data_IF_892098724631
#
_entry.id   IF_892098724631
#
_cell.length_a   1.000
_cell.length_b   1.000
_cell.length_c   1.000
_cell.angle_alpha   90.00
_cell.angle_beta   90.00
_cell.angle_gamma   90.00
#
_symmetry.space_group_name_H-M   'P 1'
#
loop_
_entity.id
_entity.type
_entity.pdbx_description
1 polymer ?
#
# COMPACT_ATOMS: atom_id res chain seq x y z
N UNK A 1 8.19 -12.91 8.92
CA UNK A 1 6.71 -12.49 8.23
C UNK A 1 7.80 -13.15 6.76
N UNK A 2 6.87 -13.46 6.43
CA UNK A 2 6.96 -14.02 5.18
C UNK A 2 6.28 -13.59 3.71
N UNK A 3 7.13 -12.21 3.39
CA UNK A 3 6.50 -11.54 2.20
C UNK A 3 7.23 -12.27 0.79
N UNK A 4 6.20 -13.16 0.64
CA UNK A 4 6.66 -14.66 -0.75
C UNK A 4 6.15 -14.03 -1.72
N UNK A 5 6.49 -12.12 -1.92
CA UNK A 5 5.51 -12.13 -3.38
C UNK A 5 6.76 -12.47 -4.02
N UNK A 6 6.38 -13.68 -4.81
CA UNK A 6 7.89 -13.32 -5.88
C UNK A 6 7.85 -13.24 -7.37
N UNK A 7 8.49 -12.71 -7.97
CA UNK A 7 9.06 -12.55 -8.56
C UNK A 7 8.33 -11.14 -9.25
N UNK A 8 8.97 -10.76 -10.54
CA UNK A 8 8.43 -9.53 -11.15
C UNK A 8 8.60 -8.09 -10.25
N UNK A 9 7.95 -6.96 -10.85
CA UNK A 9 8.01 -5.71 -10.50
C UNK A 9 7.59 -5.20 -9.14
N UNK A 10 6.51 -6.46 -8.26
CA UNK A 10 6.47 -6.43 -6.80
C UNK A 10 7.14 -6.76 -5.88
N UNK A 11 7.49 -8.15 -6.83
CA UNK A 11 9.31 -8.35 -5.22
C UNK A 11 10.75 -6.95 -5.54
N UNK A 12 10.39 -6.43 -6.68
CA UNK A 12 11.48 -5.23 -6.84
C UNK A 12 10.87 -4.56 -6.19
N UNK A 13 9.66 -3.87 -5.86
CA UNK A 13 9.16 -2.38 -5.46
C UNK A 13 8.95 -2.91 -3.72
N UNK A 14 9.27 -4.44 -3.33
CA UNK A 14 9.61 -4.68 -1.64
C UNK A 14 10.66 -4.00 -0.91
N UNK A 15 12.10 -3.85 -1.99
CA UNK A 15 13.08 -3.17 -1.96
C UNK A 15 12.96 -2.02 -1.18
N UNK A 16 11.77 -1.19 -1.16
CA UNK A 16 11.69 -0.05 -0.76
C UNK A 16 10.99 0.39 0.61
N UNK A 17 10.53 -0.84 0.42
CA UNK A 17 9.64 -1.01 2.25
C UNK A 17 10.81 -1.69 3.29
N UNK A 18 11.06 -0.85 4.71
CA UNK A 18 11.52 -1.35 5.55
C UNK A 18 10.86 -2.57 6.11
N UNK A 19 10.52 -3.58 5.98
CA UNK A 19 9.76 -4.98 6.28
C UNK A 19 9.79 -4.75 7.76
N UNK A 20 10.72 -5.13 8.53
CA UNK A 20 10.89 -4.99 9.90
C UNK A 20 10.23 -3.88 10.61
N UNK A 21 9.94 -3.15 9.92
CA UNK A 21 8.87 -2.19 10.68
C UNK A 21 7.52 -2.61 10.42
N UNK A 22 6.91 -3.17 9.63
CA UNK A 22 5.86 -3.30 9.58
C UNK A 22 5.07 -3.92 10.99
N UNK A 23 3.84 -3.37 11.22
CA UNK A 23 2.59 -3.84 12.25
C UNK A 23 1.68 -3.79 11.89
N UNK A 24 1.03 -4.85 12.42
CA UNK A 24 -0.92 -4.40 12.23
C UNK A 24 -0.78 -4.52 13.59
N UNK A 25 -1.92 -2.91 14.01
CA UNK A 25 -2.64 -3.55 15.30
C UNK A 25 -4.08 -3.78 14.84
N UNK A 26 -4.07 -4.83 15.58
CA UNK A 26 -4.98 -5.62 15.54
C UNK A 26 -6.40 -4.98 16.29
N UNK A 27 -6.07 -3.61 17.21
CA UNK A 27 -7.42 -3.02 17.88
C UNK A 27 -7.62 -2.22 16.97
N UNK A 28 -6.96 -1.30 15.95
CA UNK A 28 -7.57 -0.09 15.22
C UNK A 28 -7.58 -0.33 13.44
N UNK A 29 -7.37 -1.71 13.57
CA UNK A 29 -7.44 -2.79 11.95
C UNK A 29 -6.78 -1.83 11.44
N UNK A 30 -5.25 -1.41 11.67
CA UNK A 30 -4.13 -0.79 10.79
C UNK A 30 -3.04 -1.81 10.02
N UNK A 31 -2.32 -1.47 9.08
CA UNK A 31 -1.01 -2.41 8.84
C UNK A 31 -0.58 -1.16 8.51
N UNK A 32 1.05 -0.90 9.28
CA UNK A 32 1.87 0.16 8.48
C UNK A 32 3.28 -0.33 8.60
N UNK A 33 4.24 0.31 7.62
CA UNK A 33 5.46 -0.11 7.74
C UNK A 33 6.19 1.42 7.58
N UNK A 34 7.71 1.63 7.68
CA UNK A 34 8.28 2.59 6.89
C UNK A 34 8.87 2.52 5.91
N UNK A 35 9.48 3.39 5.03
CA UNK A 35 9.31 3.25 4.02
C UNK A 35 11.25 4.29 3.92
N UNK A 36 12.05 4.11 3.51
CA UNK A 36 13.26 4.66 3.35
C UNK A 36 13.64 4.64 1.99
N UNK A 37 13.69 5.83 1.61
CA UNK A 37 13.48 6.11 0.34
C UNK A 37 15.17 6.93 -0.35
N UNK A 38 15.42 5.67 -1.12
CA UNK A 38 16.54 5.38 -1.82
C UNK A 38 16.46 6.82 -2.70
N UNK A 39 18.00 7.08 -3.15
CA UNK A 39 17.58 8.34 -4.46
C UNK A 39 17.41 7.92 -5.44
N UNK A 40 17.28 6.93 -6.10
CA UNK A 40 16.00 6.82 -6.99
C UNK A 40 14.72 6.32 -7.07
N UNK A 41 14.34 6.35 -5.69
CA UNK A 41 13.18 7.30 -5.52
C UNK A 41 12.38 8.45 -5.64
N UNK A 42 13.19 9.30 -6.38
CA UNK A 42 12.87 11.17 -6.22
C UNK A 42 13.59 11.29 -8.03
N UNK A 43 12.67 12.18 -8.40
CA UNK A 43 13.06 12.49 -9.56
C UNK A 43 14.07 13.71 -9.95
N UNK A 44 14.17 14.38 -11.01
CA UNK A 44 15.28 15.11 -11.28
C UNK A 44 14.90 16.62 -10.42
N UNK A 45 14.03 16.81 -10.02
CA UNK A 45 14.03 17.88 -9.23
C UNK A 45 13.73 17.14 -8.00
N UNK A 46 14.36 16.08 -7.04
CA UNK A 46 14.57 15.56 -5.99
C UNK A 46 12.94 15.60 -5.16
N UNK A 47 11.88 15.63 -5.97
CA UNK A 47 10.56 15.32 -5.65
C UNK A 47 10.20 13.37 -5.55
N UNK A 48 9.83 12.86 -4.33
CA UNK A 48 9.51 12.16 -4.80
C UNK A 48 8.50 10.91 -5.71
N UNK A 49 8.96 10.47 -6.84
CA UNK A 49 8.07 9.71 -8.19
C UNK A 49 6.47 9.59 -7.63
N UNK A 50 5.69 10.23 -7.66
CA UNK A 50 4.45 9.43 -7.72
C UNK A 50 3.70 8.36 -8.20
N UNK A 51 4.19 8.49 -9.13
CA UNK A 51 3.77 6.36 -10.17
C UNK A 51 4.80 5.83 -8.88
N UNK A 52 6.01 6.09 -8.61
CA UNK A 52 6.60 4.95 -8.02
C UNK A 52 5.92 4.76 -6.24
N UNK A 53 5.42 5.80 -5.79
CA UNK A 53 4.68 5.96 -4.53
C UNK A 53 3.26 5.25 -4.66
N UNK A 54 2.74 5.31 -5.58
CA UNK A 54 1.41 4.58 -5.96
C UNK A 54 2.03 3.27 -6.44
N UNK A 55 2.38 2.33 -7.14
CA UNK A 55 3.86 1.54 -7.28
C UNK A 55 3.83 0.93 -5.65
N UNK A 56 4.35 1.37 -5.43
CA UNK A 56 4.58 0.94 -3.59
C UNK A 56 3.30 0.54 -2.30
N UNK A 57 2.20 1.61 -2.95
CA UNK A 57 1.22 1.23 -2.33
C UNK A 57 0.54 0.47 -2.43
N UNK A 58 0.26 0.16 -3.64
CA UNK A 58 -0.77 -0.72 -4.45
C UNK A 58 -0.10 -1.73 -3.80
N UNK A 59 1.29 -2.35 -4.26
CA UNK A 59 2.15 -3.63 -3.88
C UNK A 59 1.86 -3.89 -2.09
N UNK A 60 2.17 -2.86 -1.23
CA UNK A 60 2.04 -3.00 0.23
C UNK A 60 0.40 -3.68 0.51
N UNK A 61 -0.27 -2.43 0.18
CA UNK A 61 -1.60 -2.43 0.51
C UNK A 61 -2.59 -3.92 -0.07
N UNK A 62 -2.47 -4.49 -0.92
CA UNK A 62 -2.36 -5.64 -1.62
C UNK A 62 -1.99 -7.20 -0.71
N UNK A 63 -0.68 -6.70 -0.42
CA UNK A 63 -0.36 -7.19 0.26
C UNK A 63 -0.94 -7.72 1.87
N UNK A 64 -1.26 -6.71 2.92
CA UNK A 64 -1.76 -6.48 4.03
C UNK A 64 -3.53 -6.59 3.93
N UNK A 65 -4.42 -6.92 2.83
CA UNK A 65 -5.40 -7.59 2.72
C UNK A 65 -5.14 -8.52 3.60
N UNK A 66 -4.61 -9.60 3.66
CA UNK A 66 -4.98 -10.67 4.54
C UNK A 66 -5.01 -10.40 5.76
N UNK A 67 -4.28 -9.26 6.73
CA UNK A 67 -4.32 -8.95 8.28
C UNK A 67 -6.00 -7.73 8.51
N UNK A 68 -6.21 -6.96 6.93
CA UNK A 68 -7.25 -6.43 7.49
C UNK A 68 -8.95 -7.15 6.98
N UNK A 69 -9.09 -8.41 6.24
CA UNK A 69 -10.10 -9.15 5.71
C UNK A 69 -9.64 -10.78 6.29
N UNK A 70 -9.08 -11.45 7.73
CA UNK A 70 -8.62 -11.79 7.56
C UNK A 70 -9.91 -13.52 7.07
N UNK A 71 -11.06 -13.61 7.39
CA UNK A 71 -11.76 -13.75 6.50
C UNK A 71 -12.07 -14.02 5.31
N UNK A 72 -11.10 -13.52 4.06
CA UNK A 72 -11.54 -13.47 2.70
C UNK A 72 -10.33 -13.79 2.42
N UNK A 73 -10.21 -14.86 1.62
CA UNK A 73 -8.71 -15.57 0.33
C UNK A 73 -8.77 -14.21 -0.40
N UNK A 74 -7.47 -13.38 0.14
CA UNK A 74 -6.78 -12.04 -0.10
C UNK A 74 -6.41 -12.43 -1.81
N UNK A 75 -5.71 -13.23 -2.19
CA UNK A 75 -5.27 -14.31 -3.75
C UNK A 75 -6.77 -13.37 -4.41
N UNK A 76 -7.91 -13.27 -4.02
CA UNK A 76 -9.17 -13.56 -4.76
C UNK A 76 -9.67 -12.11 -5.33
N UNK A 77 -8.30 -10.90 -4.63
CA UNK A 77 -8.84 -9.30 -4.95
C UNK A 77 -8.08 -8.89 -5.64
N UNK A 78 -8.41 -7.97 -6.93
CA UNK A 78 -7.73 -8.14 -7.79
C UNK A 78 -8.03 -6.43 -7.82
N UNK A 79 -6.74 -5.71 -8.10
CA UNK A 79 -7.03 -3.89 -8.30
C UNK A 79 -7.31 -3.36 -9.28
N UNK A 80 -8.64 -2.39 -8.71
CA UNK A 80 -9.84 -2.23 -9.99
C UNK A 80 -9.35 -0.86 -10.09
N UNK A 81 -8.57 0.40 -9.13
CA UNK A 81 -7.97 1.65 -9.02
C UNK A 81 -7.61 1.80 -7.73
N UNK A 82 -6.50 2.63 -8.36
CA UNK A 82 -6.25 3.52 -6.82
C UNK A 82 -6.05 4.64 -7.38
N UNK A 83 -6.57 5.80 -6.50
CA UNK A 83 -6.61 7.51 -6.44
C UNK A 83 -5.20 7.89 -5.35
N UNK A 84 -4.35 8.72 -6.29
CA UNK A 84 -3.91 9.50 -5.18
C UNK A 84 -4.31 10.80 -5.08
N UNK A 85 -4.25 11.30 -4.00
CA UNK A 85 -4.19 13.01 -3.46
C UNK A 85 -3.23 13.13 -3.04
N UNK A 86 -2.49 14.22 -3.68
CA UNK A 86 -1.36 14.42 -2.96
C UNK A 86 -1.26 15.88 -2.12
N UNK A 87 -0.63 16.15 -1.00
CA UNK A 87 -0.82 17.29 -0.05
C UNK A 87 0.06 18.53 0.07
N UNK A 88 0.94 17.62 0.06
CA UNK A 88 2.24 18.28 -0.28
C UNK A 88 3.60 17.16 -1.20
N UNK A 89 4.39 17.60 -1.82
CA UNK A 89 5.42 17.53 -2.40
C UNK A 89 6.53 16.42 -1.25
N UNK A 90 6.89 15.51 -1.44
CA UNK A 90 7.70 14.55 -0.51
C UNK A 90 9.33 14.94 -0.87
N UNK A 91 9.65 15.96 -0.57
CA UNK A 91 11.40 16.12 -0.59
C UNK A 91 12.07 15.23 -0.09
N UNK A 92 13.18 15.11 -0.92
CA UNK A 92 14.48 14.25 -0.65
C UNK A 92 15.69 14.74 0.49
N UNK A 93 14.94 16.22 0.66
CA UNK A 93 16.37 17.07 1.54
C UNK A 93 15.82 17.22 2.96
N UNK A 94 14.35 16.95 3.25
CA UNK A 94 13.44 16.58 3.98
C UNK A 94 12.88 15.72 5.03
N UNK A 95 12.62 14.48 3.92
CA UNK A 95 11.89 13.35 3.95
C UNK A 95 12.68 11.95 4.09
N UNK A 96 13.53 11.69 5.34
CA UNK A 96 14.42 10.70 5.04
C UNK A 96 13.52 9.22 5.59
N UNK A 97 12.52 9.26 6.36
CA UNK A 97 11.45 7.78 6.09
C UNK A 97 10.42 8.53 5.92
N UNK A 98 9.75 7.72 5.76
CA UNK A 98 8.21 8.52 5.25
C UNK A 98 7.41 6.77 5.96
N UNK A 99 6.03 7.01 6.73
CA UNK A 99 5.46 5.91 6.87
C UNK A 99 4.21 5.49 6.07
N UNK A 100 3.36 4.20 5.69
CA UNK A 100 2.59 4.04 5.14
C UNK A 100 1.59 3.18 5.79
N UNK A 101 0.08 3.83 6.10
CA UNK A 101 -0.88 3.13 7.00
C UNK A 101 -2.04 3.00 6.10
N UNK A 102 -2.14 1.60 6.50
CA UNK A 102 -3.32 1.29 5.43
C UNK A 102 -4.43 0.39 6.13
N UNK A 103 -5.45 1.11 6.24
CA UNK A 103 -6.80 0.77 6.96
C UNK A 103 -7.97 0.28 5.64
N UNK A 104 -9.00 -0.50 6.39
CA UNK A 104 -10.22 -0.68 5.51
C UNK A 104 -11.11 0.19 6.11
N UNK A 105 -11.44 1.09 4.77
CA UNK A 105 -12.24 1.97 4.85
C UNK A 105 -13.78 1.44 5.02
N UNK A 106 -13.95 0.63 3.55
CA UNK A 106 -15.67 0.01 3.30
C UNK A 106 -15.13 -1.48 3.00
N UNK A 107 -16.31 -2.22 3.40
CA UNK A 107 -16.68 -3.47 2.49
C UNK A 107 -17.93 -3.73 2.15
N UNK A 108 -17.84 -4.26 0.51
CA UNK A 108 -18.90 -4.59 0.70
C UNK A 108 -18.90 -5.81 -0.31
N UNK A 109 -19.62 -6.74 -0.30
CA UNK A 109 -19.53 -8.11 -0.98
C UNK A 109 -18.83 -8.48 -1.61
N UNK A 110 -18.43 -7.87 -2.66
CA UNK A 110 -17.52 -8.07 -3.73
C UNK A 110 -16.18 -6.92 -3.78
N UNK A 111 -16.08 -5.80 -3.34
CA UNK A 111 -15.71 -4.59 -2.73
C UNK A 111 -14.73 -4.47 -1.82
N UNK A 112 -13.68 -4.14 -2.16
CA UNK A 112 -13.13 -3.57 -0.81
C UNK A 112 -12.85 -2.28 -1.43
N UNK A 113 -12.62 -1.24 -0.54
CA UNK A 113 -11.41 0.58 -0.36
C UNK A 113 -10.80 0.38 0.79
N UNK A 114 -9.56 0.10 0.46
CA UNK A 114 -8.45 0.58 1.45
C UNK A 114 -8.28 2.17 1.29
N UNK A 115 -7.85 2.83 2.51
CA UNK A 115 -7.42 4.06 2.97
C UNK A 115 -6.11 3.58 3.19
N UNK A 116 -5.10 4.71 2.67
CA UNK A 116 -3.72 4.75 2.40
C UNK A 116 -3.30 5.96 2.84
N UNK A 117 -2.41 5.96 4.24
CA UNK A 117 -1.98 7.69 4.45
C UNK A 117 -0.41 7.32 4.64
N UNK A 118 -0.03 8.23 3.80
CA UNK A 118 1.69 8.83 3.81
C UNK A 118 1.98 9.97 4.86
N UNK A 119 2.38 9.48 5.65
CA UNK A 119 2.76 10.10 6.98
C UNK A 119 4.58 10.57 6.87
N UNK A 120 4.59 11.51 7.32
CA UNK A 120 5.77 12.43 7.78
C UNK A 120 6.40 11.29 8.94
N UNK A 121 7.56 11.48 9.56
CA UNK A 121 7.50 11.13 10.78
C UNK A 121 7.49 11.68 11.89
N UNK A 122 6.80 13.00 11.95
CA UNK A 122 5.78 13.79 12.57
C UNK A 122 4.39 13.83 12.77
N UNK A 123 3.97 12.46 11.80
CA UNK A 123 2.37 11.89 11.47
C UNK A 123 2.06 13.24 10.78
N UNK A 124 2.59 13.99 10.01
CA UNK A 124 1.91 15.31 9.37
C UNK A 124 1.15 14.32 7.88
N UNK A 125 0.43 14.44 7.23
CA UNK A 125 -0.40 13.66 6.43
C UNK A 125 0.15 14.16 5.01
N UNK A 126 0.97 13.41 4.66
CA UNK A 126 1.69 14.24 3.30
C UNK A 126 1.30 13.72 2.22
N UNK A 127 0.62 12.55 1.60
CA UNK A 127 -0.32 12.11 0.94
C UNK A 127 -1.51 11.37 1.31
N UNK A 128 -2.72 11.05 0.55
CA UNK A 128 -3.46 9.87 0.77
C UNK A 128 -4.06 9.12 -0.73
N UNK A 129 -4.13 7.81 -0.43
CA UNK A 129 -4.59 6.99 -1.68
C UNK A 129 -6.14 6.23 -1.62
N UNK A 130 -6.46 6.10 -2.05
CA UNK A 130 -7.54 4.90 -1.78
C UNK A 130 -7.63 4.15 -2.82
N UNK A 131 -7.73 2.89 -2.38
CA UNK A 131 -7.26 1.28 -3.10
C UNK A 131 -8.62 0.64 -3.14
N UNK A 132 -9.07 0.84 -4.75
CA UNK A 132 -10.38 0.11 -5.20
C UNK A 132 -10.10 -1.53 -5.24
N UNK A 133 -10.78 -2.41 -4.97
CA UNK A 133 -10.22 -3.78 -5.38
C UNK A 133 -11.32 -5.03 -5.01
N UNK A 134 -11.42 -5.40 -6.16
CA UNK A 134 -12.42 -6.18 -6.15
C UNK A 134 -12.30 -8.04 -5.98
N UNK A 135 -13.17 -8.43 -5.05
CA UNK A 135 -13.08 -9.90 -5.09
C UNK A 135 -13.29 -10.39 -6.24
N UNK A 136 -12.54 -11.71 -7.08
CA UNK A 136 -13.45 -12.45 -8.21
C UNK A 136 -13.99 -13.25 -7.51
N UNK A 137 -15.51 -13.30 -8.18
CA UNK A 137 -16.26 -14.44 -7.81
C UNK A 137 -15.99 -15.85 -8.28
N UNK A 138 -15.72 -16.73 -7.50
CA UNK A 138 -15.24 -17.86 -7.42
C UNK A 138 -16.08 -18.51 -8.26
N UNK A 139 -17.32 -18.65 -8.02
CA UNK A 139 -18.42 -19.24 -9.02
C UNK A 139 -18.25 -19.17 -10.74
N UNK A 140 -17.85 -17.86 -10.93
CA UNK A 140 -17.79 -16.94 -12.31
C UNK A 140 -16.49 -17.90 -12.85
N UNK A 141 -15.24 -18.25 -11.71
CA UNK A 141 -14.52 -18.78 -12.36
C UNK A 141 -14.71 -20.04 -12.89
N UNK A 142 -15.77 -20.80 -11.95
CA UNK A 142 -16.03 -22.14 -12.06
C UNK A 142 -16.24 -22.38 -13.63
N UNK A 143 -17.64 -21.54 -13.90
CA UNK A 143 -18.39 -21.71 -14.51
C UNK A 143 -17.99 -21.05 -16.34
N UNK A 144 -16.39 -20.48 -16.15
CA UNK A 144 -16.13 -19.95 -17.56
C UNK A 144 -15.02 -20.99 -17.70
#
# INVERSE_FOLDING_TARGET
>A
MDMSITGGLSGKLLEYININTFNFNKEKKECSCIIIPKPECFNKNNIFDKGLLIAIADTFSSYVVKYLCPNDNFKQFLSVRILLTSYQNILKSIYKEIKMVVTLNDKKDRDIILNIEILSSKNTTLAHLSHFKRRLNYYNCLIE
#
